data_IF_457490729316
#
_entry.id   IF_457490729316
#
_cell.length_a   1.000
_cell.length_b   1.000
_cell.length_c   1.000
_cell.angle_alpha   90.00
_cell.angle_beta   90.00
_cell.angle_gamma   90.00
#
_symmetry.space_group_name_H-M   'P 1'
#
loop_
_entity.id
_entity.type
_entity.pdbx_description
1 polymer ?
#
# COMPACT_ATOMS: atom_id res chain seq x y z
N UNK A 1 -2.71 -17.16 -10.68
CA UNK A 1 -1.11 -16.08 -10.65
C UNK A 1 -1.55 -15.25 -11.83
N UNK A 2 -2.06 -15.33 -12.54
CA UNK A 2 -2.52 -14.05 -13.98
C UNK A 2 -2.74 -13.03 -13.48
N UNK A 3 -3.95 -13.08 -12.53
CA UNK A 3 -4.45 -11.83 -11.70
C UNK A 3 -3.12 -10.58 -11.23
N UNK A 4 -1.96 -11.96 -10.56
CA UNK A 4 -1.09 -11.35 -9.86
C UNK A 4 -0.27 -10.37 -11.35
N UNK A 5 0.32 -11.29 -11.98
CA UNK A 5 0.95 -11.04 -13.18
C UNK A 5 0.26 -9.41 -13.85
N UNK A 6 -0.60 -9.85 -14.34
CA UNK A 6 -1.73 -8.53 -14.52
C UNK A 6 -1.58 -7.16 -13.74
N UNK A 7 -1.70 -7.46 -12.26
CA UNK A 7 -1.60 -6.36 -11.31
C UNK A 7 -0.07 -5.72 -11.00
N UNK A 8 0.93 -6.57 -11.25
CA UNK A 8 2.50 -5.86 -11.57
C UNK A 8 2.17 -4.52 -12.54
N UNK A 9 1.78 -4.47 -13.53
CA UNK A 9 1.79 -3.43 -14.60
C UNK A 9 1.29 -2.01 -14.01
N UNK A 10 0.04 -1.54 -13.23
CA UNK A 10 -0.29 -0.64 -12.92
C UNK A 10 0.11 -0.55 -11.43
N UNK A 11 0.74 -1.34 -10.86
CA UNK A 11 1.80 -1.09 -9.56
C UNK A 11 3.00 -0.97 -9.98
N UNK A 12 4.05 -1.40 -11.12
CA UNK A 12 5.26 -0.25 -10.97
C UNK A 12 4.90 0.70 -12.13
N UNK A 13 4.04 1.11 -12.24
CA UNK A 13 3.15 2.50 -12.61
C UNK A 13 3.16 3.41 -11.21
N UNK A 14 2.85 2.95 -10.53
CA UNK A 14 2.40 3.67 -9.13
C UNK A 14 3.42 3.85 -8.41
N UNK A 15 4.44 2.73 -8.67
CA UNK A 15 5.88 2.57 -7.55
C UNK A 15 6.97 3.62 -8.12
N UNK A 16 6.59 3.53 -9.68
CA UNK A 16 7.40 4.48 -10.82
C UNK A 16 7.02 6.39 -10.25
N UNK A 17 5.62 6.16 -10.76
CA UNK A 17 5.15 7.71 -9.69
C UNK A 17 5.68 7.71 -9.06
N UNK A 18 5.15 7.22 -7.35
CA UNK A 18 5.59 7.52 -6.41
C UNK A 18 7.54 7.83 -5.95
N UNK A 19 7.95 7.23 -6.50
CA UNK A 19 9.50 7.54 -6.49
C UNK A 19 9.95 8.26 -7.48
N UNK A 20 9.41 8.93 -8.21
CA UNK A 20 9.91 10.14 -8.73
C UNK A 20 9.12 11.02 -8.17
N UNK A 21 7.86 11.00 -7.38
CA UNK A 21 7.95 12.09 -6.43
C UNK A 21 8.29 12.50 -5.02
N UNK A 22 8.58 11.32 -4.48
CA UNK A 22 9.76 10.93 -3.04
C UNK A 22 11.32 11.21 -3.18
N UNK A 23 11.62 10.40 -4.16
CA UNK A 23 12.96 9.70 -4.90
C UNK A 23 14.05 11.26 -4.52
N UNK A 24 13.63 12.77 -4.63
CA UNK A 24 14.38 13.41 -4.62
C UNK A 24 14.77 14.21 -3.11
N UNK A 25 14.06 13.90 -1.93
CA UNK A 25 13.78 13.99 -0.77
C UNK A 25 14.44 13.00 0.42
N UNK A 26 14.30 11.50 -0.41
CA UNK A 26 14.46 10.74 0.30
C UNK A 26 16.10 10.55 1.19
N UNK A 27 16.85 11.12 0.51
CA UNK A 27 18.25 11.64 0.91
C UNK A 27 19.08 10.60 1.66
N UNK A 28 19.33 10.55 2.68
CA UNK A 28 19.82 8.64 3.36
C UNK A 28 19.34 7.70 3.16
N UNK A 29 17.90 8.06 3.34
CA UNK A 29 16.20 6.86 3.64
C UNK A 29 16.32 6.40 2.60
N UNK A 30 16.57 6.45 1.26
CA UNK A 30 16.65 5.76 -0.47
C UNK A 30 16.24 4.39 0.27
N UNK A 31 17.38 3.27 0.52
CA UNK A 31 17.52 2.08 0.34
C UNK A 31 16.36 1.86 1.45
N UNK A 32 16.05 2.10 2.31
CA UNK A 32 14.64 1.65 3.41
C UNK A 32 13.23 2.05 2.52
N UNK A 33 13.31 3.20 2.18
CA UNK A 33 11.47 3.55 1.45
C UNK A 33 11.60 2.93 0.39
N UNK A 34 12.87 2.26 -0.56
CA UNK A 34 12.53 1.87 -1.78
C UNK A 34 12.04 0.16 -1.64
N UNK A 35 13.01 -0.59 -0.20
CA UNK A 35 12.58 -1.76 0.19
C UNK A 35 10.98 -2.00 1.08
N UNK A 36 10.58 -0.74 1.15
CA UNK A 36 9.20 -0.24 2.08
C UNK A 36 8.54 -0.71 0.97
N UNK A 37 8.78 0.50 -0.11
CA UNK A 37 7.48 0.02 -1.30
C UNK A 37 7.39 -1.05 -1.94
N UNK A 38 8.20 -1.71 -2.09
CA UNK A 38 8.52 -3.18 -2.84
C UNK A 38 8.10 -4.26 -1.99
N UNK A 39 7.71 -3.97 -0.37
CA UNK A 39 7.01 -4.75 0.42
C UNK A 39 5.62 -4.40 0.14
N UNK A 40 5.44 -3.34 0.53
CA UNK A 40 4.21 -3.03 0.55
C UNK A 40 3.49 -3.65 -1.27
N UNK A 41 4.32 -2.91 -2.38
CA UNK A 41 3.73 -3.38 -3.35
C UNK A 41 3.46 -4.89 -3.83
N UNK A 42 4.07 -5.92 -3.30
CA UNK A 42 4.28 -7.05 -3.15
C UNK A 42 3.07 -7.61 -2.67
N UNK A 43 2.91 -7.11 -1.29
CA UNK A 43 1.67 -7.46 -0.58
C UNK A 43 0.29 -7.46 -1.14
N UNK A 44 0.09 -6.15 -1.67
CA UNK A 44 -0.62 -5.58 -2.96
C UNK A 44 -1.32 -6.88 -4.09
N UNK A 45 0.01 -7.07 -4.89
CA UNK A 45 0.11 -7.96 -5.98
C UNK A 45 -0.31 -9.21 -5.52
N UNK A 46 -0.04 -9.68 -4.02
CA UNK A 46 -0.28 -10.97 -4.12
C UNK A 46 -1.89 -11.20 -3.50
N UNK A 47 -1.98 -10.07 -3.15
CA UNK A 47 -3.86 -9.71 -2.66
C UNK A 47 -4.66 -9.96 -3.99
N UNK A 48 -4.62 -9.44 -4.62
CA UNK A 48 -4.81 -9.91 -6.26
C UNK A 48 -5.08 -11.23 -6.70
N UNK A 49 -3.99 -12.25 -6.40
CA UNK A 49 -3.99 -13.39 -6.69
C UNK A 49 -5.11 -13.90 -5.86
N UNK A 50 -5.42 -13.67 -4.41
CA UNK A 50 -6.03 -13.97 -3.24
C UNK A 50 -8.10 -13.49 -3.61
N UNK A 51 -7.98 -12.68 -4.37
CA UNK A 51 -9.10 -11.90 -4.56
C UNK A 51 -10.69 -12.70 -4.41
N UNK A 52 -10.07 -13.49 -5.61
CA UNK A 52 -11.74 -14.74 -6.13
C UNK A 52 -11.31 -16.46 -5.97
N UNK A 53 -10.32 -16.65 -4.35
CA UNK A 53 -9.73 -17.95 -4.11
C UNK A 53 -10.66 -18.27 -3.13
N UNK A 54 -10.96 -17.18 -2.01
CA UNK A 54 -11.43 -17.89 -0.80
C UNK A 54 -12.34 -16.32 -0.44
N UNK A 55 -13.50 -17.06 0.54
CA UNK A 55 -14.50 -15.74 0.63
C UNK A 55 -14.28 -14.60 1.60
N UNK A 56 -12.94 -14.59 2.23
CA UNK A 56 -12.16 -13.04 2.65
C UNK A 56 -11.45 -12.38 1.76
N UNK A 57 -11.06 -13.24 0.26
CA UNK A 57 -10.09 -12.91 -0.53
C UNK A 57 -10.31 -10.86 -0.89
N UNK A 58 -11.88 -10.98 -1.52
CA UNK A 58 -12.06 -9.23 -1.61
C UNK A 58 -12.03 -8.42 -0.32
N UNK A 59 -12.12 -8.81 0.82
CA UNK A 59 -11.69 -7.87 1.91
C UNK A 59 -10.40 -7.99 2.26
N UNK A 60 -9.41 -9.11 2.23
CA UNK A 60 -7.79 -8.68 1.55
C UNK A 60 -7.31 -7.80 0.58
N UNK A 61 -7.69 -7.95 -0.02
CA UNK A 61 -7.43 -6.99 -1.78
C UNK A 61 -7.68 -5.50 -1.13
N UNK A 62 -8.63 -5.21 -0.90
CA UNK A 62 -9.22 -3.77 0.11
C UNK A 62 -8.44 -3.41 0.73
N UNK A 63 -7.99 -4.20 1.88
CA UNK A 63 -7.31 -3.64 2.89
C UNK A 63 -5.93 -3.54 2.76
N UNK A 64 -5.36 -4.50 1.74
CA UNK A 64 -4.15 -4.10 1.39
C UNK A 64 -3.99 -2.85 0.10
N UNK A 65 -5.15 -2.39 -0.62
CA UNK A 65 -4.94 -1.04 -1.20
C UNK A 65 -5.40 0.16 -0.66
N UNK A 66 -6.45 0.02 0.46
CA UNK A 66 -6.31 1.12 1.76
C UNK A 66 -4.97 1.17 2.43
N UNK A 67 -4.17 0.04 3.40
CA UNK A 67 -2.50 0.22 3.76
C UNK A 67 -2.07 0.74 2.86
N UNK A 68 -1.92 0.58 1.47
CA UNK A 68 -0.77 1.57 0.51
C UNK A 68 -1.29 2.80 0.70
N UNK A 69 -2.44 3.18 0.36
CA UNK A 69 -2.71 4.57 0.32
C UNK A 69 -2.33 5.32 1.34
N UNK A 70 -2.76 4.31 2.64
CA UNK A 70 -2.29 4.96 4.41
C UNK A 70 -0.58 5.34 4.36
N UNK A 71 0.07 4.70 3.63
CA UNK A 71 1.15 4.48 3.64
C UNK A 71 1.95 5.95 2.81
N UNK A 72 1.09 5.96 1.81
CA UNK A 72 1.43 7.25 0.92
C UNK A 72 1.16 8.51 1.41
N UNK A 73 0.80 8.37 2.35
CA UNK A 73 0.48 10.16 3.17
C UNK A 73 1.37 9.59 4.48
N UNK A 74 1.87 8.55 4.99
CA UNK A 74 2.88 8.49 5.90
C UNK A 74 3.91 9.18 4.89
N UNK A 75 4.48 8.43 3.94
CA UNK A 75 5.28 8.79 2.91
C UNK A 75 5.25 10.67 2.72
N UNK A 76 3.96 10.98 2.26
CA UNK A 76 4.30 12.45 2.04
C UNK A 76 4.68 13.49 2.78
N UNK A 77 4.12 13.20 4.18
CA UNK A 77 4.24 13.83 5.95
C UNK A 77 5.93 14.07 5.60
N UNK A 78 6.49 12.20 5.63
CA UNK A 78 7.63 12.48 5.62
C UNK A 78 8.84 13.40 4.98
N UNK A 79 8.35 12.87 3.39
CA UNK A 79 9.50 13.70 2.62
C UNK A 79 9.14 14.85 1.65
N UNK A 80 8.28 15.20 1.66
CA UNK A 80 7.57 16.54 1.08
C UNK A 80 6.92 17.56 2.22
N UNK A 81 5.83 17.02 2.26
CA UNK A 81 5.61 18.30 3.59
C UNK A 81 4.30 17.86 4.62
N UNK A 82 5.22 18.36 5.56
CA UNK A 82 4.59 18.24 6.85
C UNK A 82 3.34 18.86 7.54
N UNK A 83 2.29 18.36 7.29
CA UNK A 83 0.69 18.85 7.69
C UNK A 83 -0.17 18.20 8.03
N UNK A 84 -0.65 18.73 9.75
CA UNK A 84 -1.53 17.83 10.43
C UNK A 84 -2.91 17.04 9.57
N UNK A 85 -2.99 17.56 8.52
CA UNK A 85 -4.30 17.05 7.75
C UNK A 85 -3.76 15.46 7.32
N UNK A 86 -2.54 15.66 7.31
CA UNK A 86 -1.97 13.82 6.57
C UNK A 86 -2.12 12.87 7.71
N UNK A 87 -2.28 13.42 9.10
CA UNK A 87 -2.37 12.82 10.09
C UNK A 87 -3.85 12.38 10.56
N UNK A 88 -4.63 13.31 10.21
CA UNK A 88 -6.21 13.37 10.54
C UNK A 88 -6.53 12.14 9.34
N UNK A 89 -6.20 11.97 8.48
CA UNK A 89 -6.30 11.22 6.87
C UNK A 89 -6.01 10.31 6.80
N UNK A 90 -4.43 9.89 7.33
CA UNK A 90 -3.95 8.38 7.34
C UNK A 90 -4.02 7.45 8.08
N UNK A 91 -4.42 8.26 9.63
CA UNK A 91 -4.58 7.60 10.50
C UNK A 91 -6.06 6.66 10.85
N UNK A 92 -7.39 7.58 10.53
CA UNK A 92 -8.22 6.79 9.77
C UNK A 92 -8.25 5.19 9.13
N UNK A 93 -7.61 6.15 8.16
CA UNK A 93 -7.45 4.80 6.71
C UNK A 93 -6.70 3.66 7.13
N UNK A 94 -5.21 3.81 8.10
CA UNK A 94 -4.65 3.11 8.75
C UNK A 94 -5.66 1.21 9.68
N UNK A 95 -6.15 2.39 10.43
CA UNK A 95 -7.25 1.46 10.86
C UNK A 95 -8.45 0.93 10.56
N UNK A 96 -8.66 1.49 9.48
CA UNK A 96 -9.32 1.13 9.10
C UNK A 96 -9.09 -0.18 7.99
N UNK A 97 -7.51 0.09 7.68
CA UNK A 97 -7.04 -1.01 6.40
C UNK A 97 -6.69 -2.23 7.04
N UNK A 98 -6.41 -2.06 8.35
CA UNK A 98 -6.54 -2.99 9.64
C UNK A 98 -7.56 -3.96 10.75
N UNK A 99 -8.68 -3.15 10.70
CA UNK A 99 -9.59 -3.79 10.68
C UNK A 99 -10.59 -4.88 9.85
N UNK A 100 -9.95 -3.96 8.31
CA UNK A 100 -10.62 -5.05 7.20
C UNK A 100 -9.80 -6.04 6.73
N UNK A 101 -8.68 -5.66 7.05
CA UNK A 101 -7.55 -7.19 7.32
C UNK A 101 -7.81 -8.25 8.16
N UNK A 102 -8.07 -8.05 9.57
CA UNK A 102 -8.72 -8.90 10.44
C UNK A 102 -9.73 -9.14 10.44
N UNK A 103 -10.81 -8.67 9.88
CA UNK A 103 -12.58 -9.26 9.51
C UNK A 103 -12.10 -10.27 8.20
N UNK A 104 -11.26 -10.06 7.03
CA UNK A 104 -11.43 -10.58 6.24
C UNK A 104 -10.26 -11.98 6.91
N UNK A 105 -9.35 -11.90 6.95
CA UNK A 105 -8.73 -13.39 7.34
C UNK A 105 -9.17 -13.86 8.34
N UNK A 106 -10.07 -14.01 9.27
CA UNK A 106 -11.36 -14.98 9.89
C UNK A 106 -12.45 -15.65 8.87
N UNK A 107 -12.41 -14.91 7.40
CA UNK A 107 -13.04 -15.80 6.36
C UNK A 107 -12.20 -15.98 5.45
N UNK A 108 -10.86 -16.43 5.99
CA UNK A 108 -10.42 -17.23 4.61
C UNK A 108 -9.47 -18.82 5.38
#
# INVERSE_FOLDING_TARGET
>A
WGAVGASLVPLGGAVAIVWRWIGGHTGRLRVPVMAYIGVITAMVALATGVWAGVPGGLGLFVAAVLFFCSDLFVARQRFLVATPWNRYVGLPLYYAAQVVFAFAATRV
#
